data_IF_980366315758
#
_entry.id   IF_980366315758
#
_cell.length_a   1.000
_cell.length_b   1.000
_cell.length_c   1.000
_cell.angle_alpha   90.00
_cell.angle_beta   90.00
_cell.angle_gamma   90.00
#
_symmetry.space_group_name_H-M   'P 1'
#
loop_
_entity.id
_entity.type
_entity.pdbx_description
1 polymer ?
#
# COMPACT_ATOMS: atom_id res chain seq x y z
N UNK A 1 22.01 -5.52 -1.17
CA UNK A 1 21.46 -4.97 -0.17
C UNK A 1 21.98 -5.33 1.39
N UNK A 2 22.62 -4.42 2.03
CA UNK A 2 22.74 -4.35 3.26
C UNK A 2 22.77 -4.28 4.86
N UNK A 3 21.68 -5.05 5.01
CA UNK A 3 20.60 -5.03 6.42
C UNK A 3 21.28 -4.44 7.55
N UNK A 4 22.87 -4.97 7.97
CA UNK A 4 23.18 -4.10 9.26
C UNK A 4 23.92 -2.61 8.90
N UNK A 5 23.85 -2.53 7.52
CA UNK A 5 23.95 -1.19 7.09
C UNK A 5 22.43 0.12 7.54
N UNK A 6 21.56 -0.57 6.87
CA UNK A 6 20.16 -0.05 7.30
C UNK A 6 19.61 -0.23 8.68
N UNK A 7 19.80 -1.29 9.40
CA UNK A 7 19.76 -1.30 10.82
C UNK A 7 20.22 -0.08 11.57
N UNK A 8 21.59 0.34 11.01
CA UNK A 8 22.45 1.50 11.98
C UNK A 8 22.23 2.30 11.60
N UNK A 9 21.68 2.49 9.87
CA UNK A 9 20.96 4.16 9.56
C UNK A 9 19.96 4.36 10.08
N UNK A 10 18.95 3.19 9.96
CA UNK A 10 17.52 3.92 10.88
C UNK A 10 17.62 3.20 12.68
N UNK A 11 18.47 3.31 13.09
CA UNK A 11 18.46 3.00 14.79
C UNK A 11 17.51 4.09 15.51
N UNK A 12 16.66 3.30 16.19
CA UNK A 12 15.45 4.35 16.95
C UNK A 12 14.35 4.73 16.15
N UNK A 13 14.12 4.45 14.66
CA UNK A 13 13.18 5.07 13.93
C UNK A 13 12.04 3.89 13.54
N UNK A 14 10.95 4.45 13.46
CA UNK A 14 9.41 3.80 13.38
C UNK A 14 9.22 4.29 11.78
N UNK A 15 9.35 2.72 11.30
CA UNK A 15 8.68 2.43 10.12
C UNK A 15 7.11 2.00 9.82
N UNK A 16 6.79 2.37 9.49
CA UNK A 16 5.20 1.91 8.83
C UNK A 16 4.94 1.64 7.29
N UNK A 17 4.20 0.58 7.23
CA UNK A 17 3.75 0.09 6.16
C UNK A 17 2.14 -0.37 6.06
N UNK A 18 1.28 1.12 5.14
CA UNK A 18 -0.26 1.35 5.19
C UNK A 18 -0.23 0.71 3.99
N UNK A 19 -1.56 -0.17 3.87
CA UNK A 19 -2.06 -0.80 2.68
C UNK A 19 -2.88 -2.23 2.79
N UNK A 20 -2.67 -2.76 1.49
CA UNK A 20 -3.85 -4.18 1.29
C UNK A 20 -2.59 -4.72 1.63
N UNK A 21 -3.12 -6.21 1.01
CA UNK A 21 -2.68 -7.45 1.00
C UNK A 21 -1.16 -7.46 0.80
N UNK A 22 -0.55 -6.68 -0.45
CA UNK A 22 0.78 -6.93 -0.85
C UNK A 22 1.50 -5.58 0.28
N UNK A 23 1.51 -4.67 0.59
CA UNK A 23 1.78 -3.93 1.68
C UNK A 23 2.23 -4.91 2.68
N UNK A 24 1.40 -6.08 3.45
CA UNK A 24 1.51 -7.38 3.97
C UNK A 24 3.11 -8.12 3.42
N UNK A 25 2.90 -8.43 2.23
CA UNK A 25 4.15 -8.91 1.88
C UNK A 25 5.41 -7.96 1.76
N UNK A 26 5.17 -6.56 1.57
CA UNK A 26 6.60 -6.25 1.73
C UNK A 26 7.07 -6.20 3.15
N UNK A 27 6.12 -5.64 3.66
CA UNK A 27 6.44 -5.88 5.48
C UNK A 27 6.97 -7.07 5.69
N UNK A 28 6.26 -8.40 5.27
CA UNK A 28 7.20 -9.29 5.85
C UNK A 28 8.78 -9.37 5.36
N UNK A 29 8.49 -9.13 3.78
CA UNK A 29 9.90 -9.56 3.14
C UNK A 29 11.21 -8.36 3.93
N UNK A 30 10.84 -7.38 4.16
CA UNK A 30 11.83 -6.46 5.10
C UNK A 30 11.65 -7.40 6.50
N UNK A 31 11.12 -7.84 7.16
CA UNK A 31 11.35 -7.57 8.05
C UNK A 31 12.16 -9.49 8.44
N UNK A 32 12.06 -10.48 7.41
CA UNK A 32 12.79 -11.34 6.68
C UNK A 32 14.36 -10.97 6.49
N UNK A 33 14.58 -10.01 5.64
CA UNK A 33 15.46 -9.45 5.56
C UNK A 33 16.60 -8.85 6.22
N UNK A 34 15.65 -7.95 7.46
CA UNK A 34 16.51 -7.51 8.53
C UNK A 34 17.01 -8.45 9.74
N UNK A 35 16.01 -9.54 9.80
CA UNK A 35 16.28 -10.32 10.68
C UNK A 35 17.83 -11.16 9.89
N UNK A 36 17.71 -11.62 8.80
CA UNK A 36 19.05 -12.33 8.24
C UNK A 36 20.03 -11.67 8.09
N UNK A 37 19.75 -9.98 8.45
CA UNK A 37 21.09 -9.81 8.27
C UNK A 37 21.99 -9.77 9.89
N UNK A 38 21.49 -9.73 11.05
CA UNK A 38 21.88 -10.06 12.29
C UNK A 38 21.02 -11.14 12.72
N UNK A 39 21.25 -12.46 12.37
CA UNK A 39 20.50 -13.42 12.83
C UNK A 39 20.77 -13.81 14.66
N UNK A 40 21.41 -13.86 14.92
CA UNK A 40 21.92 -13.55 16.67
C UNK A 40 21.24 -12.86 17.25
N UNK A 41 20.31 -11.37 16.80
CA UNK A 41 19.78 -10.55 17.48
C UNK A 41 18.62 -11.45 17.57
N UNK A 42 18.08 -10.88 18.95
CA UNK A 42 16.49 -10.84 19.47
C UNK A 42 15.48 -10.41 18.64
N UNK A 43 14.58 -10.66 18.32
CA UNK A 43 13.77 -10.02 17.67
C UNK A 43 11.92 -10.03 18.46
N UNK A 44 11.10 -9.56 18.16
CA UNK A 44 9.79 -9.72 18.32
C UNK A 44 8.98 -9.31 17.73
N UNK A 45 7.40 -10.19 17.44
CA UNK A 45 6.43 -9.48 16.39
C UNK A 45 5.16 -10.35 17.27
N UNK A 46 4.88 -8.86 17.38
CA UNK A 46 2.97 -8.80 17.98
C UNK A 46 2.17 -8.17 16.65
N UNK A 47 0.99 -8.43 17.33
CA UNK A 47 -0.28 -7.63 16.84
C UNK A 47 -1.31 -6.99 17.93
N UNK A 48 -1.18 -5.99 17.74
CA UNK A 48 -2.65 -5.26 18.61
C UNK A 48 -3.22 -3.97 18.01
N UNK A 49 -4.39 -4.00 18.11
CA UNK A 49 -5.25 -2.81 17.62
C UNK A 49 -5.60 -3.30 15.95
N UNK A 50 -5.31 -4.61 15.38
CA UNK A 50 -4.93 -4.52 13.89
C UNK A 50 -3.40 -4.29 13.34
N UNK A 51 -2.83 -3.83 13.94
CA UNK A 51 -1.50 -3.03 13.43
C UNK A 51 -0.42 -4.38 13.99
N UNK A 52 0.43 -4.96 13.02
CA UNK A 52 1.20 -5.91 13.25
C UNK A 52 2.65 -5.29 13.35
N UNK A 53 3.64 -5.36 14.48
CA UNK A 53 4.76 -4.94 14.69
C UNK A 53 6.21 -5.82 15.07
N UNK A 54 6.89 -5.53 14.01
CA UNK A 54 8.01 -6.16 14.42
C UNK A 54 9.32 -5.42 14.95
N UNK A 55 9.45 -5.50 15.45
CA UNK A 55 11.11 -4.62 16.56
C UNK A 55 12.33 -5.82 16.52
N UNK A 56 13.18 -4.80 16.54
CA UNK A 56 14.77 -5.42 16.93
C UNK A 56 15.13 -4.63 17.87
N UNK A 57 15.09 -4.76 19.14
CA UNK A 57 15.63 -4.24 20.19
C UNK A 57 17.00 -3.51 20.43
N UNK A 58 17.99 -4.45 19.83
CA UNK A 58 19.39 -3.89 19.83
C UNK A 58 19.20 -2.58 19.17
N UNK A 59 18.67 -2.23 18.04
CA UNK A 59 18.95 -1.36 17.05
C UNK A 59 17.50 -0.04 17.23
N UNK A 60 16.85 -0.75 18.21
CA UNK A 60 15.72 0.30 19.12
C UNK A 60 14.71 0.55 17.50
N UNK A 61 14.70 -0.65 16.36
CA UNK A 61 13.80 0.31 15.34
C UNK A 61 12.56 -0.90 15.42
N UNK A 62 11.66 -0.38 14.85
CA UNK A 62 10.35 -1.15 14.91
C UNK A 62 9.70 -0.65 13.45
N UNK A 63 9.36 -2.13 12.79
CA UNK A 63 9.20 -1.98 11.50
C UNK A 63 7.42 -2.39 11.49
N UNK A 64 6.28 -1.80 11.23
CA UNK A 64 5.12 -1.91 11.39
C UNK A 64 3.85 -2.03 10.04
N UNK A 65 3.07 -2.77 10.38
CA UNK A 65 1.81 -2.81 9.57
C UNK A 65 0.81 -2.48 9.71
N UNK A 66 0.37 -1.33 9.58
CA UNK A 66 -1.13 -1.38 9.41
C UNK A 66 -2.08 -1.44 8.09
N UNK A 67 -3.32 -2.54 8.69
CA UNK A 67 -4.12 -2.80 6.89
C UNK A 67 -5.10 -1.53 7.37
N UNK A 68 -4.98 -0.90 5.69
CA UNK A 68 -5.75 -0.07 4.99
C UNK A 68 -5.83 0.11 3.82
N UNK A 69 -6.80 -1.27 2.93
CA UNK A 69 -6.53 -1.59 1.79
C UNK A 69 -6.84 -0.03 0.60
N UNK A 70 -7.95 0.76 1.29
CA UNK A 70 -8.14 2.01 0.12
C UNK A 70 -8.05 3.32 0.70
N UNK A 71 -7.26 2.81 1.81
CA UNK A 71 -6.28 4.57 2.30
C UNK A 71 -7.46 5.57 2.78
N UNK A 72 -8.22 5.71 2.20
CA UNK A 72 -9.70 6.50 2.32
C UNK A 72 -11.13 5.44 3.13
N UNK A 73 -11.79 6.20 3.83
CA UNK A 73 -12.38 5.59 4.84
C UNK A 73 -13.37 4.81 4.39
N UNK A 74 -13.61 3.19 5.05
CA UNK A 74 -15.61 2.87 4.64
C UNK A 74 -16.05 2.13 5.76
N UNK A 75 -17.18 3.27 6.05
CA UNK A 75 -18.15 3.87 7.27
C UNK A 75 -19.36 2.94 6.70
N UNK A 76 -19.87 2.17 8.18
CA UNK A 76 -21.11 1.33 8.24
C UNK A 76 -22.24 2.70 8.51
N UNK A 77 -23.12 2.49 7.70
CA UNK A 77 -24.04 3.96 7.69
C UNK A 77 -25.42 3.10 7.52
N UNK A 78 -26.55 3.41 7.75
CA UNK A 78 -27.96 3.08 7.63
C UNK A 78 -27.93 2.58 6.03
N UNK A 79 -27.43 3.14 5.03
CA UNK A 79 -27.53 2.63 4.13
C UNK A 79 -27.29 1.18 3.49
N UNK A 80 -26.35 1.09 4.27
CA UNK A 80 -24.96 0.15 4.11
C UNK A 80 -23.45 0.82 4.15
N UNK A 81 -22.53 -0.59 3.80
CA UNK A 81 -21.09 -0.13 3.74
C UNK A 81 -20.86 1.13 2.78
N UNK A 82 -20.30 2.36 3.36
CA UNK A 82 -19.72 3.14 2.08
C UNK A 82 -18.48 3.71 2.06
N UNK A 83 -17.78 3.45 1.11
CA UNK A 83 -16.50 4.03 0.44
C UNK A 83 -16.84 5.11 0.53
N UNK A 84 -16.24 6.19 1.13
CA UNK A 84 -16.03 7.57 1.80
C UNK A 84 -14.85 8.21 1.14
N UNK A 85 -14.92 8.71 -0.24
CA UNK A 85 -13.78 9.13 -0.96
C UNK A 85 -13.03 10.52 -0.36
N UNK A 86 -13.30 11.10 0.03
CA UNK A 86 -13.26 12.55 0.49
C UNK A 86 -12.89 12.50 2.16
N UNK A 87 -12.78 11.17 3.00
CA UNK A 87 -12.11 10.90 3.79
C UNK A 87 -11.18 9.98 4.81
N UNK A 88 -10.27 10.11 5.73
CA UNK A 88 -8.96 9.59 5.81
C UNK A 88 -9.09 9.95 7.40
N UNK A 89 -9.73 9.79 7.84
CA UNK A 89 -10.03 9.42 9.68
C UNK A 89 -9.09 9.04 10.53
N UNK A 90 -9.14 7.53 9.39
CA UNK A 90 -7.74 6.30 10.29
C UNK A 90 -6.39 7.44 10.08
N UNK A 91 -5.98 8.79 9.47
CA UNK A 91 -4.67 9.06 9.16
C UNK A 91 -4.29 9.76 10.00
N UNK A 92 -4.89 9.63 11.24
CA UNK A 92 -3.93 10.37 12.77
C UNK A 92 -3.25 9.22 13.28
N UNK A 93 -3.62 7.94 13.12
CA UNK A 93 -2.71 6.54 13.09
C UNK A 93 -1.29 6.32 12.92
N UNK A 94 -1.11 7.54 11.42
CA UNK A 94 -0.08 7.53 10.61
C UNK A 94 1.20 8.74 10.96
N UNK A 95 0.32 9.26 11.72
CA UNK A 95 1.21 10.60 11.98
C UNK A 95 3.28 10.12 12.90
N UNK A 96 3.60 10.35 13.30
CA UNK A 96 4.92 10.53 14.01
C UNK A 96 5.33 9.29 14.05
N UNK A 97 5.52 8.51 12.55
CA UNK A 97 6.66 7.90 11.71
C UNK A 97 7.39 8.58 11.23
N UNK A 98 8.86 7.96 11.46
CA UNK A 98 10.03 8.12 10.53
C UNK A 98 9.69 8.19 9.02
N UNK A 99 9.24 6.83 8.70
CA UNK A 99 8.91 6.44 7.23
C UNK A 99 7.73 5.96 7.36
N UNK A 100 6.85 6.36 5.97
CA UNK A 100 5.59 6.15 5.61
C UNK A 100 5.91 5.27 4.58
N UNK A 101 5.14 4.19 4.22
CA UNK A 101 5.36 3.39 3.23
C UNK A 101 3.64 2.75 2.37
N UNK A 102 3.20 3.80 1.54
CA UNK A 102 1.56 3.27 1.27
C UNK A 102 2.00 2.26 0.52
N UNK A 103 0.82 1.68 -0.14
CA UNK A 103 0.34 0.65 -1.15
C UNK A 103 -0.91 1.19 -1.20
N UNK A 104 -1.51 0.61 -2.15
CA UNK A 104 -3.32 0.53 -2.43
C UNK A 104 -3.62 0.35 -3.83
N UNK A 105 -4.25 -1.02 -4.25
CA UNK A 105 -4.42 -0.94 -5.93
C UNK A 105 -5.24 -2.66 -6.10
N UNK A 106 -4.79 -3.33 -5.53
CA UNK A 106 -5.54 -4.96 -5.36
C UNK A 106 -6.88 -4.93 -5.58
N UNK A 107 -7.36 -4.33 -4.14
CA UNK A 107 -8.45 -4.70 -3.50
C UNK A 107 -9.36 -3.67 -4.65
N UNK A 108 -9.36 -2.67 -5.14
CA UNK A 108 -9.75 -1.52 -5.86
C UNK A 108 -10.35 -2.56 -6.90
N UNK A 109 -10.19 -3.42 -7.39
CA UNK A 109 -10.75 -4.18 -8.70
C UNK A 109 -11.98 -5.28 -8.21
N UNK A 110 -11.65 -5.76 -6.59
CA UNK A 110 -12.83 -6.67 -6.18
C UNK A 110 -14.00 -5.94 -6.51
N UNK A 111 -15.29 -7.23 -6.97
CA UNK A 111 -16.63 -6.83 -7.28
C UNK A 111 -17.26 -8.23 -6.38
N UNK A 112 -18.22 -8.55 -6.22
CA UNK A 112 -19.29 -9.42 -5.71
C UNK A 112 -19.21 -9.20 -4.20
N UNK A 113 -19.22 -10.46 -3.63
CA UNK A 113 -18.95 -11.09 -2.38
C UNK A 113 -17.58 -10.10 -1.85
N UNK A 114 -16.50 -10.24 -2.99
CA UNK A 114 -15.66 -9.30 -2.76
C UNK A 114 -15.43 -8.06 -1.95
N UNK A 115 -16.66 -7.35 -3.04
CA UNK A 115 -16.38 -5.60 -2.66
C UNK A 115 -16.72 -5.59 -1.07
N UNK A 116 -15.60 -4.41 -0.59
CA UNK A 116 -16.12 -4.32 1.12
C UNK A 116 -16.83 -3.16 1.21
N UNK A 117 -17.43 -2.83 0.25
CA UNK A 117 -18.68 -1.36 0.23
C UNK A 117 -19.55 -1.76 -0.77
N UNK A 118 -20.83 -0.82 -0.41
CA UNK A 118 -22.31 -1.14 -0.90
C UNK A 118 -22.42 0.24 -1.66
N UNK A 119 -22.08 1.11 -1.37
CA UNK A 119 -22.07 2.64 -1.62
C UNK A 119 -20.82 3.54 -2.20
N UNK A 120 -20.62 4.11 -2.71
CA UNK A 120 -19.63 5.30 -3.19
C UNK A 120 -19.55 6.82 -2.83
N UNK A 121 -19.47 6.90 -1.86
CA UNK A 121 -19.69 8.64 -1.30
C UNK A 121 -18.82 9.86 -1.53
N UNK A 122 -19.11 10.57 -2.67
CA UNK A 122 -18.36 11.88 -3.10
C UNK A 122 -18.75 13.19 -2.28
N UNK A 123 -18.47 14.06 -1.13
CA UNK A 123 -19.28 14.94 -0.70
C UNK A 123 -20.69 14.37 -0.14
N UNK A 124 -21.54 15.41 -1.06
CA UNK A 124 -23.23 14.54 -0.36
C UNK A 124 -23.54 13.90 -1.35
N UNK A 125 -22.80 13.31 -2.56
CA UNK A 125 -23.29 12.51 -3.59
C UNK A 125 -22.60 11.54 -3.20
N UNK A 126 -24.30 10.17 -3.91
CA UNK A 126 -24.05 9.00 -3.02
C UNK A 126 -24.19 8.06 -4.02
N UNK A 127 -23.32 7.13 -4.80
CA UNK A 127 -23.77 6.30 -5.98
C UNK A 127 -23.31 5.13 -5.70
N UNK A 128 -24.00 4.00 -5.86
CA UNK A 128 -23.97 2.43 -5.92
C UNK A 128 -22.88 2.03 -6.99
N UNK A 129 -22.45 2.75 -7.99
CA UNK A 129 -21.79 2.08 -9.07
C UNK A 129 -20.58 3.54 -9.39
N UNK A 130 -19.76 3.55 -9.97
CA UNK A 130 -18.61 4.11 -10.66
C UNK A 130 -17.79 3.63 -11.38
N UNK A 131 -16.44 4.17 -11.61
CA UNK A 131 -15.85 3.44 -12.73
C UNK A 131 -14.75 2.80 -11.99
N UNK A 132 -13.54 1.82 -12.14
CA UNK A 132 -12.46 1.64 -10.90
C UNK A 132 -11.69 2.72 -10.96
N UNK A 133 -11.32 3.09 -12.15
CA UNK A 133 -10.32 4.06 -12.37
C UNK A 133 -10.42 5.34 -11.78
N UNK A 134 -12.01 5.85 -11.81
CA UNK A 134 -12.60 6.98 -11.29
C UNK A 134 -12.59 7.31 -9.71
N UNK A 135 -12.82 5.69 -9.29
CA UNK A 135 -13.41 5.67 -7.94
C UNK A 135 -12.15 5.62 -7.65
N UNK A 136 -10.58 4.95 -7.88
CA UNK A 136 -9.36 4.87 -7.47
C UNK A 136 -8.84 6.25 -7.65
N UNK A 137 -8.47 7.19 -8.44
CA UNK A 137 -8.33 8.18 -8.80
C UNK A 137 -8.06 9.54 -7.32
N UNK A 138 -9.95 9.71 -7.23
CA UNK A 138 -10.51 10.57 -6.55
C UNK A 138 -10.10 9.67 -4.89
N UNK A 139 -9.98 8.40 -4.47
CA UNK A 139 -9.76 8.28 -3.52
C UNK A 139 -8.03 8.33 -2.62
N UNK A 140 -7.35 8.10 -4.25
CA UNK A 140 -5.71 8.35 -4.15
C UNK A 140 -5.78 10.01 -3.83
N UNK A 141 -6.14 10.67 -4.86
CA UNK A 141 -6.12 12.31 -4.60
C UNK A 141 -5.93 12.52 -3.25
N UNK A 142 -7.28 11.81 -2.42
CA UNK A 142 -7.92 12.76 -1.11
C UNK A 142 -6.21 12.34 -0.53
N UNK A 143 -6.15 10.93 -0.44
CA UNK A 143 -4.85 10.49 0.20
C UNK A 143 -3.69 11.56 -0.07
N UNK A 144 -3.28 11.79 -0.98
CA UNK A 144 -2.09 13.02 -1.59
C UNK A 144 -2.23 13.95 -0.60
N UNK A 145 -3.48 14.76 -0.86
CA UNK A 145 -3.38 15.92 -0.42
C UNK A 145 -3.80 15.60 1.49
N UNK A 146 -4.06 14.34 1.77
CA UNK A 146 -3.53 14.39 3.29
C UNK A 146 -2.39 13.83 3.29
N UNK A 147 -1.54 13.70 2.83
CA UNK A 147 -0.05 13.64 2.87
C UNK A 147 0.48 15.20 3.12
N UNK A 148 0.11 16.09 2.33
CA UNK A 148 0.44 17.55 2.35
C UNK A 148 -0.07 18.02 3.16
N UNK A 149 -1.21 17.47 3.86
CA UNK A 149 -1.24 18.68 4.88
C UNK A 149 -1.26 17.84 6.36
N UNK A 150 -1.07 16.76 6.59
CA UNK A 150 -0.40 16.00 7.35
C UNK A 150 0.68 15.44 7.83
N UNK A 151 1.32 15.58 7.08
CA UNK A 151 2.89 15.22 6.82
C UNK A 151 4.12 15.89 6.77
N UNK A 152 5.04 16.46 7.59
CA UNK A 152 6.05 17.10 7.70
C UNK A 152 7.56 16.50 6.84
N UNK A 153 7.32 16.61 5.76
CA UNK A 153 8.72 16.11 5.16
C UNK A 153 10.00 16.31 5.59
N UNK A 154 10.49 17.29 6.96
CA UNK A 154 11.52 17.06 7.31
C UNK A 154 11.98 16.08 7.96
N UNK A 155 10.88 15.18 8.49
CA UNK A 155 11.06 14.47 9.78
C UNK A 155 10.03 13.17 9.41
N UNK A 156 9.55 13.25 8.47
CA UNK A 156 9.25 11.98 7.69
C UNK A 156 9.14 11.40 5.98
N UNK A 157 10.20 10.44 6.04
CA UNK A 157 9.87 10.05 4.70
C UNK A 157 8.61 9.61 4.25
N UNK A 158 8.19 9.69 3.06
CA UNK A 158 6.94 9.23 2.32
C UNK A 158 7.50 8.41 1.04
N UNK A 159 7.10 6.91 0.78
CA UNK A 159 7.02 6.26 -0.05
C UNK A 159 5.90 5.59 -0.57
N UNK A 160 5.75 5.40 -1.87
CA UNK A 160 4.69 5.17 -2.44
C UNK A 160 4.40 3.64 -3.25
N UNK A 161 4.82 2.43 -2.46
CA UNK A 161 4.53 1.09 -3.36
C UNK A 161 3.90 1.41 -4.68
N UNK A 162 4.20 1.09 -6.12
CA UNK A 162 3.46 1.65 -7.37
C UNK A 162 2.79 0.03 -7.34
N UNK A 163 1.75 0.29 -8.79
CA UNK A 163 1.22 -0.90 -8.83
C UNK A 163 1.56 -2.33 -9.25
N UNK A 164 1.38 -3.19 -8.22
CA UNK A 164 1.48 -5.07 -8.68
C UNK A 164 0.69 -4.84 -8.98
N UNK A 165 0.97 -5.53 -10.70
CA UNK A 165 0.65 -6.62 -11.61
C UNK A 165 -0.23 -7.33 -11.17
N UNK A 166 -1.08 -8.26 -12.01
CA UNK A 166 -1.51 -9.71 -11.60
C UNK A 166 -1.41 -10.51 -12.76
N UNK A 167 -1.12 -11.73 -13.34
CA UNK A 167 -0.61 -12.34 -14.38
C UNK A 167 -1.79 -13.78 -14.57
N UNK A 168 -2.78 -13.13 -15.01
CA UNK A 168 -4.14 -13.77 -15.60
C UNK A 168 -3.83 -14.72 -16.56
N UNK A 169 -3.85 -13.99 -17.54
CA UNK A 169 -3.93 -13.68 -19.26
C UNK A 169 -2.91 -14.17 -19.79
N UNK A 170 -1.93 -15.32 -20.05
CA UNK A 170 -1.14 -15.80 -20.86
C UNK A 170 -1.17 -14.61 -22.46
N UNK A 171 -1.95 -14.25 -22.90
CA UNK A 171 -1.52 -13.51 -23.34
C UNK A 171 -1.16 -12.21 -23.77
N UNK A 172 -0.88 -11.50 -22.33
CA UNK A 172 -0.10 -10.33 -22.20
C UNK A 172 1.40 -10.83 -22.23
N UNK A 173 1.43 -11.92 -22.30
CA UNK A 173 2.82 -12.64 -22.72
C UNK A 173 3.17 -13.40 -23.85
N UNK A 174 1.96 -13.38 -24.36
CA UNK A 174 2.46 -14.34 -26.04
C UNK A 174 2.18 -15.68 -25.80
N UNK A 175 1.35 -15.89 -24.15
CA UNK A 175 0.70 -17.69 -24.83
C UNK A 175 -0.57 -17.80 -24.74
N UNK A 176 -0.74 -19.04 -25.27
CA UNK A 176 -2.41 -19.20 -25.25
C UNK A 176 -2.80 -19.76 -23.82
N UNK A 177 -3.52 -19.57 -23.36
CA UNK A 177 -4.27 -19.94 -22.41
C UNK A 177 -3.50 -20.44 -21.08
N UNK A 178 -2.64 -19.39 -20.81
CA UNK A 178 -1.90 -20.24 -19.65
C UNK A 178 -2.23 -18.60 -18.58
N UNK A 179 -1.70 -19.25 -17.35
CA UNK A 179 -2.00 -18.23 -16.08
C UNK A 179 -0.21 -18.43 -15.80
N UNK A 180 0.08 -17.28 -14.51
CA UNK A 180 1.33 -17.26 -13.84
C UNK A 180 1.74 -18.98 -13.59
N UNK A 181 0.84 -19.48 -13.43
CA UNK A 181 0.71 -21.29 -12.77
C UNK A 181 2.21 -21.88 -13.82
N UNK A 182 2.83 -22.94 -13.51
CA UNK A 182 3.76 -23.03 -14.03
C UNK A 182 5.20 -22.32 -14.79
N UNK A 183 4.80 -20.57 -14.68
CA UNK A 183 5.88 -20.47 -15.21
C UNK A 183 7.45 -20.11 -13.95
N UNK A 184 8.82 -20.13 -14.48
CA UNK A 184 9.68 -20.52 -13.91
C UNK A 184 11.10 -19.44 -14.16
N UNK A 185 10.59 -19.11 -15.12
CA UNK A 185 11.22 -17.58 -15.82
C UNK A 185 10.75 -16.17 -15.97
N UNK A 186 11.77 -15.21 -15.58
CA UNK A 186 11.04 -13.51 -16.11
C UNK A 186 10.91 -13.73 -17.14
N UNK A 187 10.03 -12.96 -17.99
CA UNK A 187 9.95 -12.35 -19.60
C UNK A 187 11.33 -11.55 -19.78
N UNK A 188 12.17 -12.24 -20.76
CA UNK A 188 13.06 -11.71 -21.39
C UNK A 188 12.67 -10.27 -21.80
N UNK A 189 13.77 -9.37 -21.49
CA UNK A 189 13.69 -7.91 -21.94
C UNK A 189 13.28 -6.94 -20.05
N UNK A 190 13.35 -5.55 -21.19
CA UNK A 190 12.87 -4.78 -19.87
C UNK A 190 11.08 -4.04 -20.03
N UNK A 191 11.11 -4.70 -21.02
CA UNK A 191 9.52 -4.12 -21.22
C UNK A 191 8.61 -5.53 -21.15
N UNK A 192 7.44 -5.43 -20.68
CA UNK A 192 6.18 -6.13 -20.09
C UNK A 192 5.60 -6.06 -21.49
N UNK A 193 5.21 -7.22 -22.17
CA UNK A 193 4.48 -7.20 -23.43
C UNK A 193 2.90 -7.05 -23.47
N UNK A 194 2.65 -7.05 -22.32
CA UNK A 194 0.94 -6.72 -21.75
C UNK A 194 1.08 -5.26 -21.66
N UNK A 195 1.86 -4.33 -21.78
CA UNK A 195 1.57 -2.84 -20.96
C UNK A 195 1.53 -2.49 -19.69
N UNK A 196 1.63 -1.47 -19.22
CA UNK A 196 1.57 -0.87 -17.93
C UNK A 196 0.05 -0.99 -17.19
N UNK A 197 -0.16 -1.07 -16.18
CA UNK A 197 -1.51 -1.36 -15.68
C UNK A 197 -2.19 0.25 -15.56
N UNK A 198 -3.12 0.67 -16.32
CA UNK A 198 -3.72 1.49 -16.15
C UNK A 198 -3.21 2.87 -15.17
N UNK A 199 -3.95 1.81 -13.34
CA UNK A 199 -3.61 2.84 -12.23
C UNK A 199 -2.19 3.09 -12.47
N UNK A 200 -1.33 3.16 -13.10
CA UNK A 200 -0.01 3.68 -12.82
C UNK A 200 0.11 5.03 -13.23
N UNK A 201 -0.55 5.22 -14.40
CA UNK A 201 -0.93 6.51 -14.68
C UNK A 201 -1.08 7.68 -13.67
N UNK A 202 -2.46 6.82 -13.24
CA UNK A 202 -3.23 7.37 -12.12
C UNK A 202 -2.42 7.83 -10.69
N UNK A 203 -1.36 6.96 -10.25
CA UNK A 203 0.10 6.79 -9.08
C UNK A 203 0.70 7.90 -10.10
N UNK A 204 1.13 8.17 -10.78
CA UNK A 204 2.18 9.23 -11.05
C UNK A 204 1.46 10.24 -11.42
N UNK A 205 0.18 10.30 -11.86
CA UNK A 205 -0.18 11.81 -11.90
C UNK A 205 -0.83 12.42 -10.30
N UNK A 206 -1.69 11.35 -9.49
CA UNK A 206 -0.98 11.87 -8.17
C UNK A 206 -0.23 12.54 -7.48
N UNK A 207 0.79 11.39 -7.21
CA UNK A 207 2.40 11.82 -7.37
C UNK A 207 2.97 13.06 -7.53
N UNK A 208 2.30 13.55 -9.07
CA UNK A 208 2.96 14.28 -9.69
C UNK A 208 2.52 15.69 -9.03
N UNK A 209 1.25 15.80 -8.83
CA UNK A 209 0.89 17.13 -7.97
C UNK A 209 0.54 17.31 -6.70
N UNK A 210 1.62 16.54 -6.17
CA UNK A 210 2.01 16.76 -4.70
C UNK A 210 2.84 17.60 -3.95
N UNK A 211 2.97 18.55 -3.10
CA UNK A 211 3.64 19.65 -2.36
C UNK A 211 4.68 19.18 -2.00
N UNK A 212 4.93 18.22 -1.31
CA UNK A 212 6.26 17.05 -0.89
C UNK A 212 6.44 15.98 -2.07
N UNK A 213 7.88 17.17 -2.34
CA UNK A 213 8.63 16.11 -3.06
C UNK A 213 10.24 15.67 -2.32
#
# INVERSE_FOLDING_TARGET
FDGRDFLRRYKGKKILFVGDSLSLNQWQSLACMLHASVPQTNFTISRTNGVSTFTIPEYDISVKLDRNAFLVDIVKEKIGRVLKLDSIKHGDAWKGYDMLIFNTWHWWLHKGSKQPWDYIQEGNNIQKYMDRLVVFNKGLTTWGKWVDSSVDPTTTKVFFQGISPTHYNGQEWNESKSTCVGQTQPINGSTYPGGSPPAVGIVKEVLSSMSTQ
#
